data_IF_290237222568
#
_entry.id   IF_290237222568
#
_cell.length_a   1.000
_cell.length_b   1.000
_cell.length_c   1.000
_cell.angle_alpha   90.00
_cell.angle_beta   90.00
_cell.angle_gamma   90.00
#
_symmetry.space_group_name_H-M   'P 1'
#
loop_
_entity.id
_entity.type
_entity.pdbx_description
1 polymer ?
#
# COMPACT_ATOMS: atom_id res chain seq x y z
N UNK A 1 13.83 5.52 -16.69
CA UNK A 1 12.55 5.83 -16.56
C UNK A 1 12.93 6.00 -14.87
N UNK A 2 12.54 7.16 -14.07
CA UNK A 2 12.90 6.80 -12.32
C UNK A 2 11.41 6.21 -12.06
N UNK A 3 11.72 5.01 -11.22
CA UNK A 3 10.46 4.61 -10.36
C UNK A 3 10.00 5.31 -9.45
N UNK A 4 8.78 5.78 -9.58
CA UNK A 4 7.46 6.52 -9.00
C UNK A 4 7.31 5.36 -7.96
N UNK A 5 7.53 6.42 -6.59
CA UNK A 5 7.10 6.38 -5.23
C UNK A 5 5.98 6.73 -4.61
N UNK A 6 5.26 6.23 -3.72
CA UNK A 6 3.77 6.25 -3.03
C UNK A 6 4.89 7.10 -1.42
N UNK A 7 4.17 8.18 -1.02
CA UNK A 7 4.56 8.43 0.15
C UNK A 7 3.18 9.02 1.02
N UNK A 8 3.32 8.08 2.22
CA UNK A 8 2.12 8.62 3.00
C UNK A 8 2.77 9.06 4.68
N UNK A 9 1.82 10.07 5.07
CA UNK A 9 2.26 10.76 6.06
C UNK A 9 1.28 9.83 6.92
N UNK A 10 1.77 9.58 8.14
CA UNK A 10 0.94 8.70 9.26
C UNK A 10 0.65 10.34 10.04
N UNK A 11 -1.16 10.17 9.97
CA UNK A 11 -1.95 10.95 10.84
C UNK A 11 -2.09 11.18 12.44
N UNK A 12 -2.11 9.47 12.45
CA UNK A 12 -2.59 9.30 13.91
C UNK A 12 -1.65 8.28 15.10
N UNK A 13 -1.56 8.13 16.18
CA UNK A 13 -1.19 6.62 16.84
C UNK A 13 0.77 7.64 17.27
N UNK A 14 1.49 7.14 17.35
CA UNK A 14 3.01 7.30 18.07
C UNK A 14 3.75 7.75 17.29
N UNK A 15 3.76 7.25 16.31
CA UNK A 15 4.67 7.64 14.72
C UNK A 15 3.82 9.12 13.94
N UNK A 16 3.04 9.17 14.13
CA UNK A 16 2.12 10.48 13.53
C UNK A 16 3.08 11.77 13.17
N UNK A 17 3.01 12.22 12.05
CA UNK A 17 4.06 12.79 11.48
C UNK A 17 5.54 12.26 10.81
N UNK A 18 5.53 10.83 11.39
CA UNK A 18 6.40 10.38 10.01
C UNK A 18 5.87 9.71 8.80
N UNK A 19 6.75 9.61 7.90
CA UNK A 19 6.21 8.79 6.54
C UNK A 19 6.86 7.81 6.00
N UNK A 20 5.79 7.10 5.47
CA UNK A 20 6.10 5.76 5.07
C UNK A 20 6.37 5.87 3.24
N UNK A 21 7.70 5.22 2.60
CA UNK A 21 7.85 5.48 1.98
C UNK A 21 7.83 4.02 1.25
N UNK A 22 7.03 3.77 -0.16
CA UNK A 22 6.91 2.31 -1.04
C UNK A 22 6.94 2.96 -2.38
N UNK A 23 7.19 1.69 -3.09
CA UNK A 23 7.15 1.79 -4.18
C UNK A 23 5.59 2.19 -5.02
N UNK A 24 5.32 3.45 -5.79
CA UNK A 24 3.93 3.59 -6.53
C UNK A 24 3.99 2.06 -7.66
N UNK A 25 2.89 1.45 -7.96
CA UNK A 25 2.14 0.60 -8.90
C UNK A 25 2.80 -1.01 -8.37
N UNK A 26 2.28 -1.06 -6.54
CA UNK A 26 2.60 -2.52 -6.35
C UNK A 26 2.29 -3.47 -7.00
N UNK A 27 1.90 -3.34 -8.33
CA UNK A 27 1.18 -4.95 -8.95
C UNK A 27 1.95 -4.90 -10.21
N UNK A 28 2.63 -4.11 -10.62
CA UNK A 28 3.47 -3.93 -11.24
C UNK A 28 4.99 -3.96 -11.44
N UNK A 29 5.38 -3.62 -9.43
CA UNK A 29 6.70 -4.04 -8.94
C UNK A 29 6.78 -5.31 -8.92
N UNK A 30 5.94 -6.73 -9.28
CA UNK A 30 5.57 -7.79 -8.81
C UNK A 30 5.64 -8.87 -10.21
N UNK A 31 6.93 -9.52 -10.52
CA UNK A 31 6.91 -10.38 -11.74
C UNK A 31 5.43 -10.89 -11.73
N UNK A 32 5.43 -11.74 -12.89
CA UNK A 32 4.13 -12.94 -12.88
C UNK A 32 4.62 -14.06 -12.10
N UNK A 33 5.58 -14.45 -11.84
CA UNK A 33 6.13 -15.42 -11.14
C UNK A 33 5.23 -15.85 -9.66
N UNK A 34 5.41 -14.46 -9.12
CA UNK A 34 5.44 -14.09 -8.11
C UNK A 34 3.97 -13.98 -7.91
N UNK A 35 2.68 -12.92 -8.06
CA UNK A 35 1.46 -13.34 -8.66
C UNK A 35 0.59 -14.69 -8.81
N UNK A 36 1.46 -15.60 -9.61
CA UNK A 36 1.27 -17.14 -9.96
C UNK A 36 1.63 -18.12 -8.38
N UNK A 37 2.48 -17.63 -8.04
CA UNK A 37 2.66 -18.57 -6.70
C UNK A 37 1.86 -18.21 -5.28
N UNK A 38 1.21 -17.00 -4.82
CA UNK A 38 0.60 -16.80 -4.30
C UNK A 38 -1.02 -16.30 -4.71
N UNK A 39 -1.62 -16.71 -5.97
CA UNK A 39 -2.94 -16.82 -6.54
C UNK A 39 -3.48 -17.99 -5.62
N UNK A 40 -3.45 -18.44 -4.71
CA UNK A 40 -4.12 -19.44 -3.96
C UNK A 40 -4.58 -18.62 -2.53
N UNK A 41 -4.07 -17.84 -2.12
CA UNK A 41 -4.05 -16.73 -0.82
C UNK A 41 -5.10 -16.22 -1.30
N UNK A 42 -5.80 -15.90 0.01
CA UNK A 42 -6.86 -14.53 -0.06
C UNK A 42 -6.36 -13.63 -0.04
N UNK A 43 -7.47 -12.91 -0.97
CA UNK A 43 -7.04 -11.39 -1.30
C UNK A 43 -6.57 -10.51 -0.05
N UNK A 44 -6.58 -10.47 1.10
CA UNK A 44 -5.77 -10.16 2.21
C UNK A 44 -4.31 -10.69 2.37
N UNK A 45 -4.54 -11.70 2.41
CA UNK A 45 -3.09 -12.45 2.53
C UNK A 45 -2.63 -12.07 0.97
N UNK A 46 -2.43 -11.71 0.23
CA UNK A 46 -2.06 -11.69 -1.32
C UNK A 46 -1.73 -10.48 -1.02
N UNK A 47 -2.33 -9.34 -0.50
CA UNK A 47 -2.16 -8.16 0.06
C UNK A 47 -1.34 -7.65 1.19
N UNK A 48 -0.74 -8.46 1.98
CA UNK A 48 -0.07 -8.52 2.87
C UNK A 48 1.67 -9.12 2.37
N UNK A 49 1.21 -10.04 1.78
CA UNK A 49 3.03 -10.39 0.77
C UNK A 49 2.87 -8.90 -0.09
N UNK A 50 2.50 -8.57 -0.81
CA UNK A 50 2.70 -7.36 -1.46
C UNK A 50 2.90 -6.51 -0.70
N UNK A 51 3.12 -6.19 0.72
CA UNK A 51 3.25 -5.12 1.68
C UNK A 51 4.62 -5.71 2.04
N UNK A 52 5.01 -6.69 2.73
CA UNK A 52 6.04 -7.10 3.00
C UNK A 52 7.24 -7.84 1.76
N UNK A 53 6.54 -7.51 0.63
CA UNK A 53 8.43 -7.94 -0.28
C UNK A 53 8.34 -6.32 -0.72
N UNK A 54 7.60 -5.76 -0.56
CA UNK A 54 8.00 -3.97 -1.16
C UNK A 54 8.49 -2.82 -0.26
N UNK A 55 7.82 -3.30 0.91
CA UNK A 55 8.41 -2.25 2.12
C UNK A 55 9.64 -3.25 2.51
N UNK A 56 10.53 -1.97 3.27
CA UNK A 56 11.71 -2.03 3.69
C UNK A 56 11.38 -2.15 4.95
N UNK A 57 12.29 -3.02 6.23
CA UNK A 57 11.82 -2.71 7.49
C UNK A 57 11.50 -1.78 8.40
N UNK A 58 12.00 -0.59 8.00
CA UNK A 58 12.21 0.54 8.65
C UNK A 58 9.97 0.96 8.27
N UNK A 59 9.84 1.24 6.74
CA UNK A 59 8.12 1.22 6.15
C UNK A 59 7.62 0.01 7.51
N UNK A 60 7.96 -1.38 7.66
CA UNK A 60 6.91 -2.41 7.87
C UNK A 60 6.71 -1.92 9.56
N UNK A 61 8.20 -1.33 10.29
CA UNK A 61 7.80 -0.86 11.89
C UNK A 61 7.06 0.22 11.58
N UNK A 62 6.94 1.22 10.89
CA UNK A 62 5.91 2.10 10.91
C UNK A 62 4.25 1.57 10.21
N UNK A 63 4.22 0.69 9.57
CA UNK A 63 3.32 0.43 9.07
C UNK A 63 2.44 -0.36 10.21
N UNK A 64 3.19 -1.25 11.44
CA UNK A 64 2.87 -1.76 12.08
C UNK A 64 2.39 -1.20 13.05
N UNK A 65 2.31 0.15 13.49
CA UNK A 65 1.96 1.08 14.16
C UNK A 65 0.61 1.72 13.69
N UNK A 66 0.17 1.78 12.07
CA UNK A 66 -1.05 2.33 11.74
C UNK A 66 -2.00 1.69 13.02
N UNK A 67 -3.14 2.62 12.88
CA UNK A 67 -4.32 2.00 13.74
C UNK A 67 -5.35 1.69 12.30
N UNK A 68 -6.03 0.60 12.66
CA UNK A 68 -7.11 -0.29 11.67
C UNK A 68 -7.81 0.52 10.72
N UNK A 69 -8.16 1.68 11.06
CA UNK A 69 -8.75 2.68 9.86
C UNK A 69 -7.85 3.29 9.24
N UNK A 70 -6.71 3.58 9.67
CA UNK A 70 -5.90 4.38 8.78
C UNK A 70 -4.85 3.54 8.21
N UNK A 71 -4.64 2.04 8.70
CA UNK A 71 -4.03 1.47 7.79
C UNK A 71 -5.18 1.14 6.60
N UNK A 72 -6.26 1.01 6.82
CA UNK A 72 -7.19 0.56 5.65
C UNK A 72 -7.17 1.72 4.37
N UNK A 73 -6.96 3.06 4.85
CA UNK A 73 -6.82 4.40 4.36
C UNK A 73 -5.62 4.61 3.44
N UNK A 74 -4.71 4.00 4.08
CA UNK A 74 -3.23 3.82 3.59
C UNK A 74 -3.47 2.95 2.41
N UNK A 75 -3.57 1.42 2.78
CA UNK A 75 -4.02 0.74 1.79
C UNK A 75 -4.56 1.01 0.77
N UNK A 76 -5.87 1.23 0.60
CA UNK A 76 -6.85 1.82 -0.45
C UNK A 76 -5.72 3.17 -1.21
N UNK A 77 -5.21 3.89 -1.01
CA UNK A 77 -4.37 4.84 -0.90
C UNK A 77 -3.44 4.67 -1.88
N UNK A 78 -2.22 3.38 -1.38
CA UNK A 78 -1.35 2.96 -1.80
C UNK A 78 -1.57 1.55 -3.55
N UNK A 79 -2.46 1.25 -3.30
CA UNK A 79 -3.26 0.78 -4.47
C UNK A 79 -3.52 1.72 -5.63
N UNK A 80 -3.86 2.68 -5.27
CA UNK A 80 -4.63 3.81 -6.08
C UNK A 80 -5.86 3.69 -6.16
N UNK A 81 -6.45 3.28 -5.34
CA UNK A 81 -8.30 3.75 -4.62
C UNK A 81 -9.01 2.28 -5.90
N UNK A 82 -8.10 1.16 -6.47
CA UNK A 82 -9.22 0.27 -7.13
C UNK A 82 -9.54 -1.03 -6.28
N UNK A 83 -9.98 -0.39 -5.09
CA UNK A 83 -11.18 -1.62 -4.64
C UNK A 83 -12.50 -0.25 -4.81
N UNK A 84 -13.03 0.30 -5.48
CA UNK A 84 -14.31 1.04 -4.95
C UNK A 84 -14.31 2.26 -5.86
N UNK A 85 -14.99 2.48 -6.60
CA UNK A 85 -15.31 3.66 -7.16
C UNK A 85 -15.49 5.48 -6.05
N UNK A 86 -14.59 6.26 -6.09
CA UNK A 86 -14.69 7.27 -5.87
C UNK A 86 -13.78 8.47 -6.21
N UNK A 87 -13.92 8.63 -7.21
CA UNK A 87 -14.12 10.09 -7.68
C UNK A 87 -14.72 10.15 -8.71
N UNK A 88 -15.81 10.14 -9.30
CA UNK A 88 -16.93 10.85 -10.16
C UNK A 88 -16.70 12.63 -9.00
N UNK A 89 -16.25 13.57 -9.54
CA UNK A 89 -16.27 14.82 -9.01
C UNK A 89 -15.45 15.79 -9.76
N UNK A 90 -15.04 16.02 -10.79
CA UNK A 90 -14.35 17.30 -11.29
C UNK A 90 -14.97 17.75 -12.85
N UNK A 91 -16.24 18.38 -12.42
CA UNK A 91 -17.02 19.85 -13.40
C UNK A 91 -16.87 19.23 -14.80
N UNK A 92 -18.45 19.17 -15.54
CA UNK A 92 -18.75 20.31 -16.31
C UNK A 92 -20.44 20.49 -16.19
#
# INVERSE_FOLDING_TARGET
>A
MSAKTFTWTINNGPKAGKTITLPADPANKMGVGFHRRHRKESPEEQMWVLVEALADDKNLELIDTLWPDEFAEFMEAWQGGSMGESNESSES
#
